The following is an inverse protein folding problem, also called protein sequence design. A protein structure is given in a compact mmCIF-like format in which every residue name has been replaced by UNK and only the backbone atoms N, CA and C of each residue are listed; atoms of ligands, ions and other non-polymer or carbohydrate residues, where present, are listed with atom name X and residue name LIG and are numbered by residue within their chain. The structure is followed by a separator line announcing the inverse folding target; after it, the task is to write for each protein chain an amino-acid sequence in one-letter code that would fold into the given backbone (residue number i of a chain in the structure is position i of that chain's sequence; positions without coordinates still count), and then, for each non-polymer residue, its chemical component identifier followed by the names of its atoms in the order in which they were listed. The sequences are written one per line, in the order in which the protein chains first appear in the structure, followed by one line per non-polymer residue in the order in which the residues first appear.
data_IF_569020807593
#
_entry.id   IF_569020807593
#
_cell.length_a   1.000
_cell.length_b   1.000
_cell.length_c   1.000
_cell.angle_alpha   90.00
_cell.angle_beta   90.00
_cell.angle_gamma   90.00
#
_symmetry.space_group_name_H-M   'P 1'
#
loop_
_entity.id
_entity.type
_entity.pdbx_description
1 polymer ?
#
# COMPACT_ATOMS: atom_id res chain seq x y z
N UNK A 1 -26.62 -24.79 39.09
CA UNK A 1 -27.09 -23.43 39.45
C UNK A 1 -25.65 -22.49 39.07
N UNK A 2 -24.57 -22.87 39.98
CA UNK A 2 -23.96 -21.66 40.07
C UNK A 2 -22.58 -22.25 38.51
N UNK A 3 -22.33 -23.53 38.53
CA UNK A 3 -21.59 -23.70 37.67
C UNK A 3 -22.26 -23.79 35.86
N UNK A 4 -23.65 -23.51 35.92
CA UNK A 4 -24.38 -23.42 34.66
C UNK A 4 -23.78 -21.86 34.35
N UNK A 5 -24.30 -21.30 35.55
CA UNK A 5 -24.25 -19.58 35.47
C UNK A 5 -22.52 -19.52 35.15
N UNK A 6 -21.09 -20.01 35.33
CA UNK A 6 -20.38 -20.02 35.45
C UNK A 6 -19.99 -20.01 33.57
N UNK A 7 -20.33 -21.39 32.98
CA UNK A 7 -20.30 -21.39 32.04
C UNK A 7 -21.21 -20.44 30.89
N UNK A 8 -21.93 -20.63 30.68
CA UNK A 8 -22.70 -19.55 30.42
C UNK A 8 -22.16 -18.15 30.06
N UNK A 9 -22.06 -17.60 31.50
CA UNK A 9 -20.62 -16.50 31.05
C UNK A 9 -20.06 -16.52 30.10
N UNK A 10 -19.07 -17.68 30.29
CA UNK A 10 -18.01 -17.68 29.61
C UNK A 10 -18.53 -17.91 28.23
N UNK A 11 -19.25 -18.88 27.63
CA UNK A 11 -19.64 -18.63 26.56
C UNK A 11 -20.12 -17.24 26.05
N UNK A 12 -20.58 -16.43 26.09
CA UNK A 12 -21.08 -15.53 26.26
C UNK A 12 -20.04 -14.35 26.09
N UNK A 13 -18.72 -14.39 26.76
CA UNK A 13 -17.52 -13.66 26.26
C UNK A 13 -16.73 -14.53 25.63
N UNK A 14 -16.97 -15.77 25.03
CA UNK A 14 -16.36 -15.59 23.77
C UNK A 14 -17.01 -15.75 22.48
N UNK A 15 -18.46 -15.16 22.54
CA UNK A 15 -19.16 -14.98 21.59
C UNK A 15 -18.90 -13.27 21.53
N UNK A 16 -18.62 -12.52 22.05
CA UNK A 16 -18.82 -11.07 21.93
C UNK A 16 -16.86 -11.07 21.87
N UNK A 17 -15.89 -11.82 22.08
CA UNK A 17 -14.50 -11.88 21.88
C UNK A 17 -14.21 -11.91 20.15
N UNK A 18 -15.40 -13.11 19.45
CA UNK A 18 -15.27 -13.48 18.72
C UNK A 18 -15.76 -12.16 17.47
N UNK A 19 -16.73 -12.13 17.97
CA UNK A 19 -17.36 -10.71 17.19
C UNK A 19 -16.70 -9.18 17.15
N UNK A 20 -16.04 -8.92 18.36
CA UNK A 20 -15.21 -7.95 18.03
C UNK A 20 -13.88 -8.06 17.59
N UNK A 21 -13.06 -9.31 17.20
CA UNK A 21 -12.42 -9.66 16.33
C UNK A 21 -12.48 -9.59 15.16
N UNK A 22 -13.97 -10.32 14.75
CA UNK A 22 -14.33 -10.32 13.23
C UNK A 22 -14.48 -8.63 12.93
N UNK A 23 -15.12 -7.86 13.80
CA UNK A 23 -15.03 -6.54 13.54
C UNK A 23 -14.06 -5.92 13.20
N UNK A 24 -12.96 -5.93 13.93
CA UNK A 24 -11.54 -5.75 13.43
C UNK A 24 -11.01 -5.62 12.70
N UNK A 25 -10.98 -7.39 12.26
CA UNK A 25 -10.63 -8.13 11.15
C UNK A 25 -11.44 -7.13 9.36
N UNK A 26 -12.40 -6.94 9.48
CA UNK A 26 -13.37 -6.22 8.62
C UNK A 26 -12.54 -5.05 8.58
N UNK A 27 -12.87 -3.76 9.39
CA UNK A 27 -12.53 -2.78 9.16
C UNK A 27 -10.74 -2.35 8.97
N UNK A 28 -9.72 -3.96 9.59
CA UNK A 28 -8.64 -3.57 8.99
C UNK A 28 -8.53 -3.88 7.40
N UNK A 29 -8.91 -4.59 6.86
CA UNK A 29 -9.07 -5.51 5.42
C UNK A 29 -9.75 -3.84 4.40
N UNK A 30 -10.72 -3.25 5.01
CA UNK A 30 -11.53 -1.89 4.37
C UNK A 30 -10.23 -1.14 4.13
N UNK A 31 -9.43 -0.98 5.54
CA UNK A 31 -8.70 0.11 5.49
C UNK A 31 -7.78 0.07 4.64
N UNK A 32 -7.01 -1.45 4.73
CA UNK A 32 -6.05 -2.26 3.45
C UNK A 32 -6.35 -1.70 2.14
N UNK A 33 -7.90 -2.45 1.82
CA UNK A 33 -8.03 -2.01 0.77
C UNK A 33 -8.35 -0.41 -0.09
N UNK A 34 -9.17 -0.08 0.89
CA UNK A 34 -8.36 1.90 0.21
C UNK A 34 -7.03 2.23 0.32
N UNK A 35 -6.76 1.63 0.83
CA UNK A 35 -4.98 2.04 0.57
C UNK A 35 -4.73 1.78 -0.28
N UNK A 36 -4.84 0.28 -0.30
CA UNK A 36 -4.24 -0.33 -1.88
C UNK A 36 -4.80 0.33 -3.65
N UNK A 37 -5.74 0.58 -3.18
CA UNK A 37 -6.75 1.35 -4.17
C UNK A 37 -6.48 3.11 -4.87
N UNK A 38 -6.31 3.43 -3.83
CA UNK A 38 -5.67 4.80 -3.88
C UNK A 38 -4.03 4.87 -4.43
N UNK A 39 -3.37 3.94 -3.61
CA UNK A 39 -1.90 3.84 -4.22
C UNK A 39 -2.13 3.47 -6.23
N UNK A 40 -2.77 2.53 -5.86
CA UNK A 40 -2.65 1.83 -7.60
C UNK A 40 -3.20 2.94 -8.31
N UNK A 41 -3.69 3.87 -7.81
CA UNK A 41 -4.88 4.99 -9.20
C UNK A 41 -3.81 5.94 -9.21
N UNK A 42 -3.23 6.41 -8.12
CA UNK A 42 -1.62 7.26 -8.21
C UNK A 42 -0.09 6.72 -9.10
N UNK A 43 -0.39 5.58 -8.91
CA UNK A 43 0.50 4.77 -9.84
C UNK A 43 0.61 4.95 -11.39
N UNK A 44 -0.83 4.55 -11.98
CA UNK A 44 -1.52 4.50 -12.98
C UNK A 44 -1.21 6.08 -13.37
N UNK A 45 -1.89 7.56 -12.38
CA UNK A 45 -1.54 8.48 -13.06
C UNK A 45 0.02 9.12 -13.63
N UNK A 46 0.86 8.42 -12.49
CA UNK A 46 2.12 8.47 -12.53
C UNK A 46 2.71 8.32 -14.24
N UNK A 47 1.92 7.25 -14.48
CA UNK A 47 2.59 6.43 -15.69
C UNK A 47 2.06 7.31 -17.07
N UNK A 48 0.65 7.65 -16.96
CA UNK A 48 -0.19 8.37 -17.61
C UNK A 48 0.55 9.63 -18.29
N UNK A 49 1.27 10.06 -16.93
CA UNK A 49 1.69 11.72 -17.05
C UNK A 49 3.13 11.51 -17.50
N UNK A 50 3.45 10.16 -17.29
CA UNK A 50 5.02 9.88 -18.03
C UNK A 50 4.88 9.35 -19.35
N UNK A 51 3.89 8.62 -19.82
CA UNK A 51 3.84 8.26 -21.41
C UNK A 51 3.07 9.30 -21.96
N UNK A 52 2.69 10.61 -21.47
CA UNK A 52 2.59 12.10 -22.11
C UNK A 52 3.84 12.59 -22.43
N UNK A 53 4.50 12.41 -21.41
CA UNK A 53 6.11 13.14 -21.43
C UNK A 53 7.02 12.77 -22.77
N UNK A 54 7.00 11.57 -22.46
CA UNK A 54 7.63 10.57 -23.45
C UNK A 54 6.96 10.57 -25.02
N UNK A 55 5.77 10.74 -24.71
CA UNK A 55 4.83 11.10 -25.96
C UNK A 55 5.40 12.09 -26.95
N UNK A 56 6.03 13.29 -26.17
CA UNK A 56 6.48 14.50 -26.70
C UNK A 56 8.27 14.61 -26.87
N UNK A 57 8.70 13.23 -26.75
CA UNK A 57 9.61 12.59 -27.26
C UNK A 57 10.66 12.76 -25.98
N UNK A 58 10.76 12.92 -24.62
CA UNK A 58 11.62 13.40 -23.39
C UNK A 58 11.17 12.10 -23.42
N UNK A 59 12.64 11.32 -23.06
CA UNK A 59 12.79 9.54 -22.53
C UNK A 59 13.76 9.66 -22.12
N UNK A 60 14.72 10.26 -22.27
CA UNK A 60 16.23 10.21 -21.55
C UNK A 60 17.05 11.42 -21.81
N UNK A 61 16.52 12.34 -20.80
CA UNK A 61 17.16 13.52 -20.36
C UNK A 61 18.81 13.73 -20.52
N UNK A 62 19.32 13.00 -20.03
CA UNK A 62 21.03 13.39 -19.99
C UNK A 62 21.28 12.53 -21.16
N UNK A 63 21.21 11.72 -21.83
CA UNK A 63 21.52 11.16 -23.58
C UNK A 63 21.16 12.08 -24.34
N UNK A 64 20.05 12.60 -24.50
CA UNK A 64 19.52 13.27 -25.48
C UNK A 64 19.76 14.77 -25.21
N UNK A 65 20.38 15.58 -23.95
CA UNK A 65 20.78 16.62 -24.03
C UNK A 65 22.42 16.70 -24.46
N UNK A 66 23.23 15.74 -23.94
CA UNK A 66 24.28 15.08 -24.09
C UNK A 66 24.35 15.27 -25.72
N UNK A 67 23.69 14.36 -26.78
CA UNK A 67 23.41 14.29 -27.66
C UNK A 67 23.09 15.89 -28.72
N UNK A 68 22.17 16.26 -28.26
CA UNK A 68 21.75 17.15 -29.07
C UNK A 68 22.37 18.69 -28.66
N UNK A 69 23.27 18.57 -27.50
CA UNK A 69 24.05 20.12 -27.37
C UNK A 69 25.46 19.83 -28.27
N UNK A 70 26.19 18.24 -28.59
CA UNK A 70 26.93 17.48 -29.68
C UNK A 70 26.26 18.45 -30.84
N UNK A 71 25.82 17.58 -30.98
CA UNK A 71 24.91 17.79 -32.63
C UNK A 71 24.70 19.95 -33.07
N UNK A 72 24.78 20.55 -31.73
CA UNK A 72 24.33 22.00 -31.56
C UNK A 72 25.60 22.41 -32.10
N UNK A 73 26.81 22.28 -31.22
CA UNK A 73 28.38 22.80 -31.61
C UNK A 73 28.53 22.93 -32.62
N UNK A 74 28.64 20.99 -33.84
CA UNK A 74 28.90 20.72 -34.96
C UNK A 74 27.82 21.84 -35.85
N UNK A 75 26.98 21.76 -35.79
CA UNK A 75 25.97 22.78 -36.59
C UNK A 75 26.40 24.18 -36.82
N UNK A 76 26.50 24.87 -35.44
CA UNK A 76 27.45 26.10 -35.14
C UNK A 76 28.94 26.50 -36.19
N UNK A 77 29.52 25.23 -35.95
CA UNK A 77 30.27 25.44 -37.10
C UNK A 77 30.71 25.25 -38.15
N UNK A 78 29.89 24.41 -38.55
CA UNK A 78 29.12 24.53 -40.00
C UNK A 78 28.27 25.58 -40.59
N UNK A 79 28.10 26.84 -39.85
CA UNK A 79 26.64 27.78 -39.84
C UNK A 79 25.63 27.08 -40.85
N UNK A 80 25.57 25.89 -40.19
CA UNK A 80 23.68 25.48 -40.60
C UNK A 80 22.58 26.10 -39.57
N UNK A 81 22.13 27.18 -40.19
CA UNK A 81 21.12 27.76 -39.33
C UNK A 81 19.81 27.49 -38.98
N UNK A 82 19.59 26.56 -39.95
CA UNK A 82 18.20 25.49 -40.01
C UNK A 82 18.27 24.37 -39.20
N UNK A 83 19.07 23.50 -39.21
CA UNK A 83 20.11 22.69 -37.75
C UNK A 83 19.85 23.30 -36.64
N UNK A 84 20.79 24.18 -36.88
CA UNK A 84 20.23 24.98 -34.57
C UNK A 84 19.40 25.49 -34.52
N UNK A 85 18.03 26.04 -35.17
CA UNK A 85 16.69 26.45 -34.87
C UNK A 85 16.22 25.27 -34.66
N UNK A 86 16.62 23.92 -35.34
CA UNK A 86 15.57 22.78 -35.17
C UNK A 86 16.11 21.44 -33.98
N UNK A 87 17.36 21.90 -33.08
CA UNK A 87 18.28 21.60 -32.26
C UNK A 87 17.86 22.39 -30.75
N UNK A 88 17.59 24.20 -30.83
CA UNK A 88 17.08 24.62 -30.00
C UNK A 88 15.59 24.86 -29.60
N UNK A 89 15.17 24.66 -30.32
CA UNK A 89 13.19 23.77 -30.21
C UNK A 89 13.76 22.01 -29.52
N UNK A 90 14.25 21.73 -29.97
CA UNK A 90 14.41 20.60 -29.08
C UNK A 90 15.24 20.28 -27.62
N UNK A 91 16.29 21.22 -27.48
CA UNK A 91 16.64 21.52 -26.14
C UNK A 91 15.42 22.48 -25.24
N UNK A 92 14.97 23.54 -26.24
CA UNK A 92 13.61 23.76 -25.24
C UNK A 92 12.83 23.38 -24.71
N UNK A 93 12.10 22.14 -26.11
CA UNK A 93 11.44 21.05 -25.00
C UNK A 93 11.63 19.92 -23.54
N UNK A 94 13.14 19.50 -23.70
CA UNK A 94 13.86 19.31 -22.78
C UNK A 94 14.02 19.77 -22.11
N UNK A 95 14.15 21.22 -21.94
CA UNK A 95 14.14 21.85 -20.69
C UNK A 95 12.73 22.28 -19.82
N UNK A 96 11.84 22.57 -20.77
CA UNK A 96 10.40 22.63 -20.33
C UNK A 96 9.61 21.54 -19.71
N UNK A 97 9.73 20.50 -20.21
CA UNK A 97 9.27 18.82 -19.76
C UNK A 97 10.53 17.88 -18.97
N UNK A 98 11.59 18.35 -19.26
CA UNK A 98 12.33 17.20 -18.10
C UNK A 98 12.38 17.09 -16.89
N UNK A 99 12.12 18.48 -16.15
CA UNK A 99 12.15 18.81 -15.09
C UNK A 99 10.76 17.45 -14.12
N UNK A 100 10.00 17.63 -15.50
CA UNK A 100 8.64 16.91 -15.12
C UNK A 100 8.87 15.53 -15.03
N UNK A 101 9.47 14.82 -16.31
CA UNK A 101 10.31 13.24 -16.35
C UNK A 101 10.79 12.97 -15.02
N UNK A 102 11.53 13.95 -14.30
CA UNK A 102 12.40 12.96 -13.36
C UNK A 102 11.34 13.22 -12.22
N UNK A 103 11.21 14.13 -12.04
CA UNK A 103 9.96 14.13 -11.15
C UNK A 103 9.38 12.42 -10.73
N UNK A 104 8.47 12.97 -12.06
CA UNK A 104 7.93 11.57 -12.22
C UNK A 104 8.26 10.26 -12.05
N UNK A 105 9.43 10.13 -12.73
CA UNK A 105 9.80 8.82 -12.68
C UNK A 105 10.42 8.99 -11.23
N UNK A 106 11.23 9.47 -10.57
CA UNK A 106 11.14 9.48 -9.05
C UNK A 106 10.09 8.78 -7.78
N UNK A 107 9.13 9.56 -8.35
CA UNK A 107 7.76 9.34 -7.97
C UNK A 107 7.41 7.96 -8.02
N UNK A 108 7.02 7.84 -9.07
CA UNK A 108 6.89 6.17 -9.48
C UNK A 108 7.69 5.15 -8.84
N UNK A 109 8.93 5.55 -8.67
CA UNK A 109 9.80 4.89 -7.95
C UNK A 109 9.42 4.21 -6.76
N UNK A 110 9.27 5.39 -6.25
CA UNK A 110 8.92 5.58 -4.69
C UNK A 110 7.48 5.00 -4.37
N UNK A 111 6.46 5.30 -4.90
CA UNK A 111 5.13 4.89 -4.78
C UNK A 111 4.65 3.54 -5.28
N UNK A 112 5.78 2.84 -6.30
CA UNK A 112 5.75 1.28 -6.85
C UNK A 112 5.81 0.03 -5.49
N UNK A 113 7.27 1.03 -4.92
CA UNK A 113 7.43 0.53 -3.48
C UNK A 113 6.68 0.26 -2.92
N UNK A 114 6.16 1.60 -2.44
CA UNK A 114 4.42 1.27 -1.33
C UNK A 114 3.79 0.61 -1.34
N UNK A 115 3.29 0.72 -2.51
CA UNK A 115 1.93 -0.27 -3.41
C UNK A 115 2.33 -1.64 -2.76
N UNK A 116 3.78 -1.88 -3.39
CA UNK A 116 4.05 -3.32 -2.94
C UNK A 116 4.17 -3.87 -1.60
N UNK A 117 4.69 -2.93 -0.80
CA UNK A 117 3.87 -2.89 0.78
C UNK A 117 2.44 -3.12 1.31
N UNK A 118 1.64 -2.37 0.60
CA UNK A 118 0.36 -2.17 0.76
C UNK A 118 -0.28 -3.81 0.30
N UNK A 119 0.28 -3.66 -1.03
CA UNK A 119 -0.62 -5.04 -0.98
C UNK A 119 -0.21 -6.06 -0.56
N UNK A 120 1.01 -6.52 -0.21
CA UNK A 120 1.30 -7.47 1.22
C UNK A 120 0.08 -7.08 2.29
N UNK A 121 -0.24 -5.97 2.59
CA UNK A 121 -0.62 -5.67 4.09
C UNK A 121 -2.34 -6.06 3.69
N UNK A 122 -2.61 -5.98 2.36
CA UNK A 122 -4.13 -5.82 1.77
C UNK A 122 -4.11 -7.99 1.78
N UNK A 123 -3.09 -8.62 1.43
CA UNK A 123 -3.60 -9.49 0.87
C UNK A 123 -3.49 -10.51 2.55
N UNK A 124 -2.41 -10.30 3.58
CA UNK A 124 -2.66 -10.22 4.93
C UNK A 124 -4.20 -10.00 5.54
N UNK A 125 -5.14 -8.60 5.78
CA UNK A 125 -5.88 -8.89 6.15
C UNK A 125 -7.09 -9.46 5.46
N UNK A 126 -6.84 -9.76 3.97
CA UNK A 126 -7.81 -10.54 3.38
C UNK A 126 -7.69 -11.84 3.65
N UNK A 127 -6.77 -12.45 3.87
CA UNK A 127 -6.49 -13.92 4.57
C UNK A 127 -7.36 -13.97 5.82
N UNK A 128 -6.91 -12.81 6.90
CA UNK A 128 -6.96 -12.91 8.36
C UNK A 128 -8.76 -13.11 8.38
N UNK A 129 -9.53 -12.05 6.98
CA UNK A 129 -10.73 -12.13 7.44
C UNK A 129 -11.36 -13.48 6.67
N UNK A 130 -10.84 -13.94 5.57
CA UNK A 130 -11.07 -15.07 4.87
C UNK A 130 -11.09 -16.29 5.57
N UNK A 131 -9.80 -16.62 6.44
CA UNK A 131 -9.43 -17.78 7.07
C UNK A 131 -10.12 -17.56 8.72
N UNK A 132 -10.90 -16.40 9.15
CA UNK A 132 -11.47 -16.59 10.42
C UNK A 132 -12.20 -17.81 11.07
N UNK A 133 -11.39 -17.82 12.29
CA UNK A 133 -11.77 -19.29 12.75
C UNK A 133 -12.16 -18.43 14.44
N UNK A 134 -13.81 -18.96 14.36
CA UNK A 134 -14.02 -18.60 15.88
C UNK A 134 -13.14 -19.00 16.90
N UNK A 135 -12.50 -18.38 17.94
CA UNK A 135 -11.18 -19.08 19.04
C UNK A 135 -12.70 -19.28 20.21
N UNK A 136 -12.40 -20.73 20.52
CA UNK A 136 -13.03 -21.24 21.34
C UNK A 136 -11.93 -21.76 22.45
N UNK A 137 -11.43 -21.50 23.55
CA UNK A 137 -10.54 -21.92 24.76
C UNK A 137 -11.32 -22.05 25.83
N UNK A 138 -11.86 -23.50 25.70
CA UNK A 138 -12.36 -24.24 27.53
C UNK A 138 -11.29 -25.03 27.87
N UNK A 139 -10.11 -24.18 28.67
CA UNK A 139 -9.17 -25.07 29.13
C UNK A 139 -10.28 -26.31 30.70
N UNK A 140 -11.42 -26.20 31.03
CA UNK A 140 -12.17 -27.16 31.92
C UNK A 140 -13.32 -26.33 31.54
N UNK A 141 -14.59 -26.97 31.90
CA UNK A 141 -15.74 -26.88 31.87
C UNK A 141 -16.14 -26.76 33.94
N UNK A 142 -16.94 -25.77 34.34
CA UNK A 142 -17.17 -25.96 35.86
C UNK A 142 -18.48 -26.93 36.07
N UNK A 143 -17.71 -27.59 37.07
CA UNK A 143 -18.60 -28.29 37.55
C UNK A 143 -19.36 -28.21 38.82
N UNK A 144 -20.38 -29.01 39.00
CA UNK A 144 -21.11 -28.91 40.54
C UNK A 144 -20.19 -29.40 41.55
N UNK A 145 -19.61 -28.89 42.76
CA UNK A 145 -19.27 -29.44 43.67
C UNK A 145 -20.02 -30.55 44.18
N UNK A 146 -18.76 -31.55 44.37
CA UNK A 146 -19.32 -32.86 45.11
C UNK A 146 -19.27 -32.31 46.68
N UNK A 147 -18.70 -32.15 46.83
CA UNK A 147 -18.83 -31.58 48.91
C UNK A 147 -19.21 -30.18 49.13
N UNK A 148 -20.11 -29.67 49.79
CA UNK A 148 -20.07 -28.75 50.18
C UNK A 148 -18.24 -28.33 50.99
N UNK A 149 -17.69 -27.57 50.55
CA UNK A 149 -16.75 -27.07 51.39
C UNK A 149 -16.97 -25.96 52.49
N UNK A 150 -17.63 -26.45 53.96
CA UNK A 150 -17.70 -25.23 54.82
C UNK A 150 -16.49 -24.89 55.61
N UNK A 151 -16.34 -23.61 55.80
CA UNK A 151 -15.44 -22.82 56.20
C UNK A 151 -15.15 -23.68 57.67
N UNK A 152 -14.10 -24.49 58.61
CA UNK A 152 -13.94 -25.23 59.61
C UNK A 152 -13.96 -23.77 60.48
N UNK A 153 -14.50 -23.51 61.08
CA UNK A 153 -14.15 -21.95 62.13
C UNK A 153 -13.74 -22.99 63.31
N UNK A 154 -12.46 -22.78 63.58
CA UNK A 154 -12.14 -23.02 64.78
C UNK A 154 -12.39 -22.15 65.73
N UNK A 155 -13.15 -22.56 66.74
CA UNK A 155 -13.73 -22.42 67.89
C UNK A 155 -11.83 -22.39 69.09
#
# INVERSE_FOLDING_TARGET
MAADIANEIAALADTIQNELRLERAELAFEVARQQYETLRDQVTQAEDTLRQIMGLGVFDLEGQSSMLTRQLAKDVSENNTEGIRRLEDRLGMLGDYGGAYLFNTAYLSNVSEHLIMIQRRYQEAKSDLESFVPFKFVLDSAFEAERKVYPVRWL
#
